data_IF_959898875495
#
_entry.id   IF_959898875495
#
_cell.length_a   1.000
_cell.length_b   1.000
_cell.length_c   1.000
_cell.angle_alpha   90.00
_cell.angle_beta   90.00
_cell.angle_gamma   90.00
#
_symmetry.space_group_name_H-M   'P 1'
#
loop_
_entity.id
_entity.type
_entity.pdbx_description
1 polymer ?
#
# COMPACT_ATOMS: atom_id res chain seq x y z
N UNK A 1 2.85 -9.61 -93.31
CA UNK A 1 3.33 -10.76 -92.21
C UNK A 1 4.27 -10.22 -91.17
N UNK A 2 3.60 -10.07 -90.22
CA UNK A 2 4.42 -9.19 -89.02
C UNK A 2 5.15 -10.01 -88.29
N UNK A 3 6.15 -10.24 -88.10
CA UNK A 3 7.17 -10.63 -87.14
C UNK A 3 7.10 -9.76 -85.92
N UNK A 4 6.57 -9.86 -84.79
CA UNK A 4 6.71 -9.44 -83.57
C UNK A 4 7.13 -10.62 -83.12
N UNK A 5 8.71 -10.48 -82.80
CA UNK A 5 9.03 -11.05 -81.92
C UNK A 5 9.02 -11.42 -80.11
N UNK A 6 8.37 -12.17 -79.20
CA UNK A 6 8.19 -12.19 -77.85
C UNK A 6 9.13 -11.56 -77.32
N UNK A 7 9.19 -10.60 -76.93
CA UNK A 7 9.71 -9.73 -76.12
C UNK A 7 9.75 -10.24 -74.05
N UNK A 8 8.99 -11.26 -74.30
CA UNK A 8 8.58 -11.63 -72.80
C UNK A 8 10.02 -12.94 -72.29
N UNK A 9 10.75 -13.01 -73.52
CA UNK A 9 11.98 -14.35 -73.51
C UNK A 9 13.65 -13.02 -72.61
N UNK A 10 13.59 -12.50 -73.03
CA UNK A 10 14.53 -11.66 -72.65
C UNK A 10 14.28 -10.41 -71.33
N UNK A 11 13.05 -10.49 -70.83
CA UNK A 11 12.42 -9.87 -70.15
C UNK A 11 12.65 -10.57 -68.57
N UNK A 12 12.35 -11.88 -68.91
CA UNK A 12 12.59 -13.11 -68.19
C UNK A 12 13.61 -13.42 -67.83
N UNK A 13 14.35 -13.53 -68.54
CA UNK A 13 16.24 -13.77 -68.45
C UNK A 13 16.97 -12.66 -68.16
N UNK A 14 16.08 -11.76 -67.98
CA UNK A 14 17.44 -10.22 -67.20
C UNK A 14 16.53 -10.18 -65.95
N UNK A 15 15.54 -10.39 -65.74
CA UNK A 15 14.64 -10.63 -64.31
C UNK A 15 15.38 -12.09 -63.59
N UNK A 16 15.38 -13.19 -64.36
CA UNK A 16 16.86 -14.61 -63.71
C UNK A 16 17.83 -14.24 -63.02
N UNK A 17 18.94 -13.09 -63.83
CA UNK A 17 19.77 -12.43 -63.67
C UNK A 17 20.18 -11.67 -62.53
N UNK A 18 18.49 -10.85 -61.98
CA UNK A 18 18.52 -9.94 -60.47
C UNK A 18 18.36 -10.50 -59.74
N UNK A 19 18.81 -11.89 -59.42
CA UNK A 19 18.76 -11.71 -57.86
C UNK A 19 20.40 -11.81 -57.52
N UNK A 20 20.09 -9.87 -56.55
CA UNK A 20 21.15 -9.17 -56.38
C UNK A 20 21.46 -10.41 -54.96
N UNK A 21 22.97 -10.86 -55.16
CA UNK A 21 23.44 -11.94 -54.72
C UNK A 21 23.35 -10.38 -53.17
N UNK A 22 22.83 -10.35 -52.49
CA UNK A 22 23.25 -9.21 -51.24
C UNK A 22 24.33 -9.50 -50.34
N UNK A 23 25.21 -8.87 -50.34
CA UNK A 23 26.85 -8.99 -49.72
C UNK A 23 26.47 -9.71 -48.23
N UNK A 24 27.14 -10.72 -47.30
CA UNK A 24 26.56 -11.36 -46.61
C UNK A 24 26.37 -10.45 -45.10
N UNK A 25 26.84 -9.01 -45.47
CA UNK A 25 27.11 -8.66 -44.26
C UNK A 25 25.41 -7.55 -44.15
N UNK A 26 24.68 -7.76 -44.85
CA UNK A 26 22.91 -7.07 -45.14
C UNK A 26 22.67 -7.97 -44.01
N UNK A 27 22.21 -9.44 -44.02
CA UNK A 27 21.74 -9.98 -42.99
C UNK A 27 21.88 -9.54 -41.92
N UNK A 28 23.42 -9.49 -41.53
CA UNK A 28 24.10 -9.05 -40.11
C UNK A 28 23.37 -7.92 -40.01
N UNK A 29 22.94 -6.78 -40.45
CA UNK A 29 22.61 -5.49 -39.66
C UNK A 29 21.23 -5.82 -39.71
N UNK A 30 20.12 -6.24 -40.52
CA UNK A 30 19.11 -6.66 -40.44
C UNK A 30 18.51 -7.42 -39.26
N UNK A 31 19.20 -8.44 -38.80
CA UNK A 31 19.56 -9.14 -37.39
C UNK A 31 20.04 -8.14 -36.37
N UNK A 32 20.65 -7.71 -36.53
CA UNK A 32 21.57 -6.59 -35.23
C UNK A 32 20.59 -5.38 -35.59
N UNK A 33 20.14 -4.74 -36.30
CA UNK A 33 19.19 -3.17 -35.77
C UNK A 33 17.75 -4.04 -34.83
N UNK A 34 16.66 -4.82 -35.33
CA UNK A 34 15.85 -5.32 -34.15
C UNK A 34 16.74 -5.84 -32.96
N UNK A 35 17.84 -6.03 -33.07
CA UNK A 35 17.98 -6.64 -31.66
C UNK A 35 18.27 -5.55 -30.78
N UNK A 36 19.12 -4.51 -31.13
CA UNK A 36 19.70 -3.61 -31.01
C UNK A 36 18.50 -2.35 -30.63
N UNK A 37 17.69 -2.66 -31.16
CA UNK A 37 15.95 -2.17 -30.65
C UNK A 37 15.67 -2.52 -29.70
N UNK A 38 15.39 -4.12 -29.53
CA UNK A 38 14.94 -4.67 -29.07
C UNK A 38 15.69 -4.17 -27.30
N UNK A 39 17.15 -4.71 -27.41
CA UNK A 39 18.14 -4.34 -26.31
C UNK A 39 17.60 -2.69 -25.72
N UNK A 40 17.98 -1.72 -26.67
CA UNK A 40 17.37 -0.28 -26.79
C UNK A 40 15.72 -0.37 -25.75
N UNK A 41 15.07 -1.48 -25.95
CA UNK A 41 13.65 -0.97 -25.65
C UNK A 41 13.88 -1.91 -24.11
N UNK A 42 14.52 -3.06 -23.80
CA UNK A 42 14.50 -3.02 -22.69
C UNK A 42 15.25 -2.76 -21.81
N UNK A 43 16.24 -1.50 -21.98
CA UNK A 43 16.83 -0.62 -21.19
C UNK A 43 16.18 0.51 -20.90
N UNK A 44 15.50 0.80 -21.99
CA UNK A 44 14.29 2.38 -21.66
C UNK A 44 13.06 1.73 -20.83
N UNK A 45 12.67 0.37 -20.80
CA UNK A 45 11.62 -0.01 -20.27
C UNK A 45 11.76 0.19 -18.31
N UNK A 46 12.95 0.02 -18.37
CA UNK A 46 13.41 0.14 -16.29
C UNK A 46 13.33 2.33 -16.03
N UNK A 47 11.72 2.12 -15.45
CA UNK A 47 10.71 3.18 -15.76
C UNK A 47 10.99 3.76 -14.23
N UNK A 48 11.08 4.61 -14.14
CA UNK A 48 11.33 5.72 -12.52
C UNK A 48 12.68 5.46 -11.79
N UNK A 49 13.57 6.00 -12.16
CA UNK A 49 14.90 6.09 -11.74
C UNK A 49 14.83 6.68 -10.26
N UNK A 50 13.69 6.21 -9.37
CA UNK A 50 14.06 6.23 -7.97
C UNK A 50 15.71 6.83 -7.45
N UNK A 51 15.93 7.72 -6.78
CA UNK A 51 17.78 7.96 -5.92
C UNK A 51 17.36 6.69 -4.98
N UNK A 52 19.09 6.54 -5.43
CA UNK A 52 19.18 5.17 -5.24
C UNK A 52 20.17 5.78 -3.49
N UNK A 53 19.84 5.38 -2.43
CA UNK A 53 20.58 5.97 -1.42
C UNK A 53 21.81 4.84 -1.25
N UNK A 54 22.12 3.45 -1.30
CA UNK A 54 23.14 2.84 -1.12
C UNK A 54 23.17 2.28 -2.37
N UNK A 55 23.96 2.72 -3.32
CA UNK A 55 24.66 2.37 -4.71
C UNK A 55 25.16 1.35 -4.90
N UNK A 56 24.94 0.23 -5.04
CA UNK A 56 26.61 -0.50 -5.71
C UNK A 56 27.28 -0.02 -6.38
N UNK A 57 28.80 -0.32 -6.10
CA UNK A 57 29.95 -0.07 -6.73
C UNK A 57 29.68 -0.19 -8.19
N UNK A 58 29.92 0.34 -9.33
CA UNK A 58 30.31 -0.27 -10.54
C UNK A 58 31.11 -1.25 -10.95
N UNK A 59 31.68 -1.69 -10.15
CA UNK A 59 32.82 -2.88 -10.14
C UNK A 59 32.46 -3.54 -8.53
N UNK A 60 31.36 -3.49 -8.13
CA UNK A 60 31.09 -4.40 -7.56
C UNK A 60 30.31 -5.58 -7.82
N UNK A 61 30.87 -6.84 -7.21
CA UNK A 61 30.09 -8.16 -7.83
C UNK A 61 28.92 -8.44 -6.89
N UNK A 62 29.58 -8.46 -5.46
CA UNK A 62 28.47 -8.88 -4.22
C UNK A 62 27.89 -7.48 -3.87
N UNK A 63 26.70 -7.78 -3.45
CA UNK A 63 25.72 -6.80 -2.83
C UNK A 63 25.94 -6.89 -1.09
N UNK A 64 26.82 -7.68 -0.57
CA UNK A 64 26.59 -8.06 1.29
C UNK A 64 27.60 -6.97 1.68
N UNK A 65 28.11 -6.12 1.28
CA UNK A 65 28.84 -5.12 1.76
C UNK A 65 27.42 -3.80 1.88
N UNK A 66 27.27 -3.74 1.23
CA UNK A 66 25.89 -2.76 0.78
C UNK A 66 24.68 -3.32 1.58
N UNK A 67 24.33 -4.27 2.06
CA UNK A 67 23.52 -4.71 2.89
C UNK A 67 24.23 -4.89 4.44
N UNK A 68 25.57 -4.73 4.43
CA UNK A 68 25.67 -5.18 5.79
C UNK A 68 26.50 -3.80 6.52
N UNK A 69 26.44 -2.74 5.59
CA UNK A 69 26.21 -0.77 5.93
C UNK A 69 25.25 -0.62 5.92
N UNK A 70 24.06 -1.34 5.26
CA UNK A 70 22.72 -0.68 5.90
C UNK A 70 22.05 -1.22 6.97
N UNK A 71 22.71 -2.80 7.55
CA UNK A 71 22.11 -3.44 8.84
C UNK A 71 22.62 -2.89 10.02
N UNK A 72 24.27 -2.28 9.88
CA UNK A 72 24.42 -1.89 10.73
C UNK A 72 24.07 0.03 11.05
N UNK A 73 24.30 0.15 9.98
CA UNK A 73 24.35 2.02 9.81
C UNK A 73 22.65 2.46 9.26
N UNK A 74 21.85 1.55 9.53
CA UNK A 74 20.43 1.82 8.84
C UNK A 74 19.84 3.47 9.17
N UNK A 75 19.76 3.53 10.73
CA UNK A 75 19.37 4.72 11.38
C UNK A 75 20.14 6.07 10.78
N UNK A 76 21.41 5.96 11.14
CA UNK A 76 22.16 7.36 10.77
C UNK A 76 21.67 7.41 8.96
N UNK A 77 21.54 6.24 8.13
CA UNK A 77 21.51 6.23 6.51
C UNK A 77 20.30 7.18 6.30
N UNK A 78 19.20 6.69 6.95
CA UNK A 78 17.66 7.04 7.03
C UNK A 78 17.56 8.01 7.34
N UNK A 79 18.08 8.86 8.51
CA UNK A 79 18.18 10.06 8.63
C UNK A 79 18.76 11.34 8.27
N UNK A 80 19.97 10.59 7.68
CA UNK A 80 20.43 11.60 6.73
C UNK A 80 19.96 11.59 5.02
N UNK A 81 19.45 10.49 4.58
CA UNK A 81 18.30 10.85 3.43
C UNK A 81 17.55 11.43 3.71
N UNK A 82 16.45 11.41 4.95
CA UNK A 82 15.41 12.21 5.11
C UNK A 82 15.65 13.81 5.03
N UNK A 83 16.90 13.99 5.35
CA UNK A 83 17.43 15.49 4.98
C UNK A 83 18.03 16.08 3.57
N UNK A 84 18.48 14.85 2.97
CA UNK A 84 18.85 15.41 1.52
C UNK A 84 17.14 14.87 0.70
N UNK A 85 16.37 13.61 1.03
CA UNK A 85 15.21 13.57 0.12
C UNK A 85 14.12 14.05 0.53
N UNK A 86 13.77 15.35 0.57
CA UNK A 86 13.02 15.95 1.36
C UNK A 86 11.79 16.03 0.69
N UNK A 87 10.67 14.77 0.94
CA UNK A 87 9.23 15.06 0.17
C UNK A 87 9.36 14.04 -0.86
N UNK A 88 10.49 13.45 -1.30
CA UNK A 88 10.85 12.66 -2.74
C UNK A 88 10.93 10.83 -1.97
N UNK A 89 10.14 10.00 -2.60
CA UNK A 89 10.20 8.31 -2.22
C UNK A 89 12.06 7.91 -3.01
N UNK A 90 12.72 7.63 -2.22
CA UNK A 90 13.81 6.77 -2.39
C UNK A 90 13.80 5.47 -2.60
N UNK A 91 15.21 4.77 -3.13
CA UNK A 91 15.43 3.49 -2.71
C UNK A 91 16.42 2.50 -2.23
N UNK A 92 16.36 2.09 -1.47
CA UNK A 92 17.75 1.18 -0.25
C UNK A 92 17.53 -0.23 -0.79
N UNK A 93 18.44 -0.43 -1.06
CA UNK A 93 18.98 -2.27 -0.85
C UNK A 93 19.52 -2.33 0.59
N UNK A 94 18.17 -3.16 1.18
CA UNK A 94 18.29 -4.06 2.63
C UNK A 94 19.07 -5.26 2.71
N UNK A 95 18.68 -6.12 3.69
CA UNK A 95 18.51 -7.37 3.63
C UNK A 95 17.51 -8.43 3.15
N UNK A 96 15.91 -7.66 2.58
CA UNK A 96 15.23 -8.13 1.89
C UNK A 96 15.11 -7.78 0.59
N UNK A 97 15.99 -7.46 0.31
CA UNK A 97 16.81 -6.87 -0.75
C UNK A 97 16.32 -5.19 -1.22
N UNK A 98 15.33 -4.69 -2.69
CA UNK A 98 15.08 -3.16 -2.12
C UNK A 98 14.09 -2.96 -2.24
N UNK A 99 13.76 -1.67 -1.48
CA UNK A 99 12.80 -1.75 -0.70
C UNK A 99 12.61 -0.08 -0.85
N UNK A 100 11.48 0.49 -1.23
CA UNK A 100 10.94 1.95 -1.62
C UNK A 100 10.62 2.58 -0.58
N UNK A 101 11.32 3.74 -0.07
CA UNK A 101 10.60 4.35 1.22
C UNK A 101 9.76 5.65 0.60
N UNK A 102 8.81 5.72 1.41
CA UNK A 102 7.91 6.72 0.61
C UNK A 102 7.94 7.87 1.60
N UNK A 103 7.67 9.01 1.38
CA UNK A 103 7.59 9.86 2.21
C UNK A 103 6.24 9.97 3.40
N UNK A 104 6.39 10.28 4.42
CA UNK A 104 5.45 10.24 5.51
C UNK A 104 3.56 11.06 4.59
N UNK A 105 3.62 11.88 3.87
CA UNK A 105 2.72 12.39 3.06
C UNK A 105 1.64 11.54 2.57
N UNK A 106 2.34 10.90 2.16
CA UNK A 106 1.31 9.60 1.20
C UNK A 106 0.91 8.19 1.96
N UNK A 107 1.45 8.45 3.16
CA UNK A 107 1.35 7.08 4.43
C UNK A 107 -0.16 6.99 4.22
N UNK A 108 -1.28 8.16 4.54
CA UNK A 108 -2.54 7.70 4.87
C UNK A 108 -3.20 6.85 3.39
N UNK A 109 -2.91 7.67 2.48
CA UNK A 109 -3.50 6.92 1.27
C UNK A 109 -3.07 5.56 1.01
N UNK A 110 -1.82 5.17 1.22
CA UNK A 110 -1.14 3.75 1.26
C UNK A 110 -2.10 3.40 2.28
N UNK A 111 -2.43 3.76 3.48
CA UNK A 111 -3.06 2.45 4.29
C UNK A 111 -4.31 2.31 4.03
N UNK A 112 -4.60 2.85 3.40
CA UNK A 112 -6.29 3.17 2.97
C UNK A 112 -6.27 2.19 1.64
N UNK A 113 -5.37 2.22 0.18
CA UNK A 113 -5.54 1.17 -0.39
C UNK A 113 -5.34 -0.14 -0.03
N UNK A 114 -6.37 -1.32 -0.23
CA UNK A 114 -5.98 -2.85 -0.20
C UNK A 114 -5.07 -3.02 -1.42
N UNK A 115 -4.63 -2.57 -2.60
CA UNK A 115 -3.83 -3.46 -3.30
C UNK A 115 -2.02 -2.83 -2.08
N UNK A 116 -1.81 -2.36 -1.32
CA UNK A 116 -1.06 -1.97 -0.73
C UNK A 116 -1.19 -2.66 0.72
N UNK A 117 -1.12 -4.31 0.90
CA UNK A 117 -1.24 -4.68 1.78
C UNK A 117 0.77 -4.86 2.19
N UNK A 118 0.93 -4.39 3.10
CA UNK A 118 2.01 -4.82 4.00
C UNK A 118 2.30 -6.24 4.12
N UNK A 119 1.43 -7.03 4.90
CA UNK A 119 1.26 -8.54 5.50
C UNK A 119 1.35 -9.27 3.66
N UNK A 120 0.77 -8.90 2.69
CA UNK A 120 1.30 -9.59 1.18
C UNK A 120 2.68 -9.26 0.75
N UNK A 121 3.29 -8.10 0.68
CA UNK A 121 4.63 -7.38 0.52
C UNK A 121 5.44 -8.12 1.68
N UNK A 122 5.09 -7.90 2.79
CA UNK A 122 6.09 -9.08 3.71
C UNK A 122 6.43 -10.37 3.24
N UNK A 123 5.35 -10.68 2.78
CA UNK A 123 5.65 -12.51 2.23
C UNK A 123 5.88 -12.79 0.64
N UNK A 124 5.30 -12.01 -0.15
CA UNK A 124 5.79 -12.01 -1.26
C UNK A 124 7.72 -11.25 -1.51
N UNK A 125 7.92 -10.48 -0.63
CA UNK A 125 9.24 -9.63 -0.87
C UNK A 125 10.40 -10.67 0.12
N UNK A 126 9.92 -12.32 0.51
CA UNK A 126 10.61 -12.87 1.31
C UNK A 126 11.63 -12.96 0.50
N UNK A 127 13.16 -12.81 1.15
CA UNK A 127 14.62 -13.26 0.53
C UNK A 127 14.52 -13.38 -0.83
N UNK A 128 15.77 -12.56 -1.35
CA UNK A 128 16.29 -13.46 -2.61
C UNK A 128 15.42 -14.23 -3.50
N UNK A 129 14.80 -14.13 -4.71
CA UNK A 129 14.52 -14.41 -5.87
C UNK A 129 13.16 -15.37 -5.62
N UNK A 130 12.37 -15.40 -4.96
CA UNK A 130 10.84 -16.63 -5.01
C UNK A 130 11.26 -17.75 -3.97
N UNK A 131 12.35 -17.58 -2.75
CA UNK A 131 12.18 -18.46 -1.92
C UNK A 131 11.61 -18.14 -0.82
N UNK A 132 10.27 -18.18 -0.80
CA UNK A 132 9.31 -17.33 0.36
C UNK A 132 9.28 -18.58 1.48
N UNK A 133 9.74 -18.20 2.97
CA UNK A 133 9.59 -18.91 3.83
C UNK A 133 8.44 -19.92 3.95
N UNK A 134 7.25 -19.32 3.30
CA UNK A 134 6.27 -20.23 2.69
C UNK A 134 6.70 -21.49 2.15
N UNK A 135 7.90 -22.46 1.84
CA UNK A 135 7.81 -23.33 1.12
C UNK A 135 8.57 -24.02 2.45
N UNK A 136 9.03 -23.67 3.98
CA UNK A 136 9.68 -24.59 4.54
C UNK A 136 8.47 -24.92 5.44
N UNK A 137 8.63 -26.29 5.67
CA UNK A 137 7.98 -27.07 6.52
C UNK A 137 8.46 -26.61 7.98
N UNK A 138 6.98 -26.36 8.82
CA UNK A 138 7.32 -25.52 10.26
C UNK A 138 6.94 -24.20 10.35
N UNK A 139 7.43 -23.45 9.67
CA UNK A 139 6.49 -22.07 9.54
C UNK A 139 5.31 -22.15 9.17
N UNK A 140 4.12 -23.33 9.53
CA UNK A 140 2.68 -23.17 9.08
C UNK A 140 2.05 -21.80 9.37
N UNK A 141 2.15 -22.11 11.16
CA UNK A 141 1.65 -21.05 11.88
C UNK A 141 1.83 -19.70 11.42
N UNK A 142 2.95 -19.33 11.05
CA UNK A 142 3.54 -18.00 10.21
C UNK A 142 2.35 -17.38 9.09
N UNK A 143 2.47 -18.61 8.11
CA UNK A 143 1.47 -18.82 6.85
C UNK A 143 0.45 -18.44 7.19
N UNK A 144 -0.66 -19.13 8.29
CA UNK A 144 -1.77 -19.12 8.67
C UNK A 144 -1.85 -17.61 9.48
N UNK A 145 -1.07 -16.98 10.24
CA UNK A 145 -1.01 -15.67 11.18
C UNK A 145 -1.02 -14.41 10.23
N UNK A 146 -0.65 -14.74 8.75
CA UNK A 146 -0.35 -13.48 7.58
C UNK A 146 -1.32 -14.12 6.27
N UNK A 147 -1.82 -14.67 6.31
CA UNK A 147 -3.17 -15.27 5.81
C UNK A 147 -4.10 -14.22 5.05
N UNK A 148 -4.25 -13.93 3.71
CA UNK A 148 -5.03 -12.81 3.37
C UNK A 148 -6.36 -13.04 4.39
N UNK A 149 -6.79 -14.03 4.78
CA UNK A 149 -8.51 -14.35 5.28
C UNK A 149 -8.16 -14.04 7.08
N UNK A 150 -7.30 -13.14 7.41
CA UNK A 150 -6.99 -12.62 8.76
C UNK A 150 -8.13 -14.16 9.83
N UNK A 151 -7.79 -14.99 9.62
CA UNK A 151 -8.91 -15.96 10.57
C UNK A 151 -8.52 -15.86 11.95
N UNK A 152 -6.98 -16.23 12.28
CA UNK A 152 -6.44 -16.67 13.31
C UNK A 152 -6.48 -15.12 14.20
N UNK A 153 -6.57 -13.84 13.15
CA UNK A 153 -6.11 -12.15 14.14
C UNK A 153 -7.64 -12.71 14.52
N UNK A 154 -8.46 -12.69 13.69
CA UNK A 154 -9.89 -12.23 14.20
C UNK A 154 -10.61 -13.20 15.63
N UNK A 155 -9.55 -14.61 15.06
CA UNK A 155 -9.89 -15.37 16.45
C UNK A 155 -9.41 -14.78 18.21
N UNK A 156 -7.98 -14.18 17.47
CA UNK A 156 -7.36 -13.54 18.86
C UNK A 156 -8.05 -12.49 18.82
N UNK A 157 -8.31 -11.23 18.37
CA UNK A 157 -9.26 -9.81 18.55
C UNK A 157 -10.13 -10.34 19.22
N UNK A 158 -11.66 -11.48 18.81
CA UNK A 158 -12.61 -12.03 19.46
C UNK A 158 -12.51 -12.57 20.86
N UNK A 159 -11.23 -13.11 20.80
CA UNK A 159 -10.90 -13.79 22.41
C UNK A 159 -10.09 -12.27 23.79
N UNK A 160 -9.66 -11.60 22.77
CA UNK A 160 -9.41 -11.05 23.69
C UNK A 160 -10.22 -9.91 23.79
N UNK A 161 -10.91 -9.05 22.89
CA UNK A 161 -12.87 -8.41 23.39
C UNK A 161 -13.26 -9.20 24.27
N UNK A 162 -13.64 -10.06 24.49
CA UNK A 162 -14.45 -11.35 25.03
C UNK A 162 -13.59 -11.07 26.31
N UNK A 163 -12.47 -11.75 26.69
CA UNK A 163 -11.78 -11.26 27.69
C UNK A 163 -11.74 -10.08 28.42
N UNK A 164 -11.59 -9.11 27.62
CA UNK A 164 -11.13 -7.46 28.02
C UNK A 164 -13.41 -7.33 28.65
N UNK A 165 -14.27 -7.71 28.07
CA UNK A 165 -15.36 -7.19 28.18
C UNK A 165 -15.75 -7.92 29.73
N UNK A 166 -14.95 -9.48 29.88
CA UNK A 166 -15.64 -10.48 31.28
C UNK A 166 -14.49 -9.83 32.19
N UNK A 167 -13.60 -8.58 31.89
CA UNK A 167 -12.85 -8.14 32.99
C UNK A 167 -13.28 -6.82 33.43
N UNK A 168 -13.77 -6.74 32.31
CA UNK A 168 -14.47 -5.10 32.66
C UNK A 168 -15.78 -5.31 33.14
N UNK A 169 -16.43 -6.62 32.99
CA UNK A 169 -17.99 -6.53 34.20
C UNK A 169 -17.51 -6.90 35.36
N UNK A 170 -16.19 -7.37 35.30
CA UNK A 170 -16.06 -8.29 36.67
C UNK A 170 -15.45 -6.88 37.86
N UNK A 171 -14.62 -5.58 36.90
CA UNK A 171 -14.02 -4.48 37.66
C UNK A 171 -14.93 -3.48 37.96
N UNK A 172 -16.51 -3.27 37.09
CA UNK A 172 -17.17 -2.73 37.67
C UNK A 172 -17.26 -2.72 38.86
N UNK A 173 -17.53 -1.82 39.51
CA UNK A 173 -18.19 -1.98 41.22
C UNK A 173 -19.86 -2.33 41.14
N UNK A 174 -20.11 -3.57 41.64
CA UNK A 174 -21.72 -4.40 41.51
C UNK A 174 -22.50 -2.72 41.88
N UNK A 175 -23.29 -2.17 40.29
CA UNK A 175 -24.12 -1.06 40.63
C UNK A 175 -25.42 -1.81 41.30
N UNK A 176 -25.40 -2.17 42.35
CA UNK A 176 -26.15 -2.78 42.60
C UNK A 176 -27.42 -2.14 42.41
N UNK A 177 -28.86 -3.27 41.77
CA UNK A 177 -29.88 -3.25 41.10
C UNK A 177 -30.97 -2.32 41.95
N UNK A 178 -30.63 -1.75 43.40
CA UNK A 178 -31.05 -0.74 44.23
C UNK A 178 -30.72 0.65 43.72
N UNK A 179 -28.66 0.55 43.09
CA UNK A 179 -28.20 2.08 42.76
C UNK A 179 -29.17 2.32 41.67
N UNK A 180 -28.85 1.35 40.64
CA UNK A 180 -29.69 1.52 39.11
C UNK A 180 -31.34 2.17 39.41
N UNK A 181 -31.77 1.75 40.39
CA UNK A 181 -33.43 2.08 40.71
C UNK A 181 -33.20 3.32 41.43
N UNK A 182 -32.61 3.77 42.44
CA UNK A 182 -32.02 4.88 42.84
C UNK A 182 -32.20 6.11 41.90
N UNK A 183 -30.92 5.75 40.99
CA UNK A 183 -30.73 6.76 39.70
C UNK A 183 -31.72 7.26 39.27
N UNK A 184 -32.52 6.10 38.43
CA UNK A 184 -33.27 6.03 37.76
C UNK A 184 -34.83 6.62 38.36
N UNK A 185 -35.29 7.07 39.56
CA UNK A 185 -35.55 7.52 40.56
C UNK A 185 -35.59 8.84 40.60
N UNK A 186 -34.05 9.42 41.07
CA UNK A 186 -33.70 10.29 41.15
C UNK A 186 -33.60 11.23 39.93
N UNK A 187 -33.76 10.71 38.64
CA UNK A 187 -33.75 11.08 37.11
C UNK A 187 -35.32 11.38 37.61
N UNK A 188 -35.94 10.26 37.72
CA UNK A 188 -37.61 10.73 37.01
C UNK A 188 -38.24 12.09 38.48
N UNK A 189 -37.30 11.89 39.59
CA UNK A 189 -37.29 13.07 40.97
C UNK A 189 -37.10 14.53 40.28
N UNK A 190 -36.26 14.20 39.77
CA UNK A 190 -35.65 15.72 38.60
C UNK A 190 -36.50 16.11 37.60
N UNK A 191 -36.78 15.12 37.00
CA UNK A 191 -37.92 15.47 35.39
C UNK A 191 -39.43 15.93 36.18
N UNK A 192 -39.98 15.49 37.03
CA UNK A 192 -41.20 15.70 37.84
C UNK A 192 -40.87 17.52 38.71
N UNK A 193 -40.09 17.69 39.71
CA UNK A 193 -39.09 18.63 39.86
C UNK A 193 -38.88 20.02 38.71
N UNK A 194 -38.51 19.42 37.88
CA UNK A 194 -38.13 20.73 36.29
C UNK A 194 -39.82 21.12 35.72
N UNK A 195 -40.21 20.10 36.08
CA UNK A 195 -41.63 20.08 35.24
C UNK A 195 -43.18 21.08 36.16
N UNK A 196 -42.61 20.75 37.41
CA UNK A 196 -43.69 21.26 38.04
C UNK A 196 -42.74 23.12 38.62
N UNK A 197 -41.48 23.16 38.49
CA UNK A 197 -40.80 24.62 38.77
C UNK A 197 -41.74 25.26 37.12
N UNK A 198 -41.07 24.72 36.35
CA UNK A 198 -41.86 25.24 35.16
C UNK A 198 -43.61 25.71 35.24
N UNK A 199 -44.39 24.84 35.53
CA UNK A 199 -45.45 24.80 35.64
C UNK A 199 -45.79 26.36 36.99
N UNK A 200 -45.39 26.39 37.90
CA UNK A 200 -45.43 27.52 39.16
C UNK A 200 -44.97 28.84 38.28
N UNK A 201 -43.75 28.55 37.96
CA UNK A 201 -43.60 30.23 36.91
C UNK A 201 -44.41 30.72 35.75
N UNK A 202 -45.49 30.09 35.39
CA UNK A 202 -46.29 30.51 34.03
C UNK A 202 -47.17 30.63 35.23
N UNK A 203 -47.59 30.22 36.39
CA UNK A 203 -49.42 30.66 36.98
C UNK A 203 -48.91 31.75 37.95
N UNK A 204 -47.14 32.34 38.11
CA UNK A 204 -46.97 33.93 38.76
C UNK A 204 -46.97 34.60 37.39
N UNK A 205 -46.87 34.49 36.58
CA UNK A 205 -46.53 35.40 35.29
C UNK A 205 -48.10 35.87 34.69
N UNK A 206 -48.71 34.71 34.97
CA UNK A 206 -50.59 35.54 34.55
C UNK A 206 -51.45 35.80 35.66
N UNK A 207 -50.90 35.82 36.92
CA UNK A 207 -51.21 36.77 38.28
C UNK A 207 -50.92 37.87 37.76
N UNK A 208 -49.94 38.93 37.23
CA UNK A 208 -49.04 40.39 37.16
C UNK A 208 -50.11 40.60 36.01
N UNK A 209 -50.75 40.62 35.04
CA UNK A 209 -51.77 41.03 33.99
C UNK A 209 -53.48 40.67 34.81
N UNK A 210 -54.00 41.69 35.55
CA UNK A 210 -55.13 41.89 36.25
C UNK A 210 -54.80 43.33 36.57
N UNK A 211 -55.36 44.51 35.69
CA UNK A 211 -55.89 45.38 36.08
C UNK A 211 -54.95 46.59 36.51
N UNK A 212 -54.65 47.72 35.67
CA UNK A 212 -54.72 49.01 36.37
C UNK A 212 -55.38 50.25 35.58
N UNK A 213 -56.24 51.00 36.52
CA UNK A 213 -56.94 51.96 35.57
C UNK A 213 -56.62 53.16 35.77
N UNK A 214 -56.82 53.81 33.98
CA UNK A 214 -56.24 55.01 34.23
C UNK A 214 -56.21 56.39 34.97
N UNK A 215 -55.48 57.33 34.10
CA UNK A 215 -56.30 58.58 34.03
C UNK A 215 -55.86 58.64 32.56
#
# INVERSE_FOLDING_TARGET
MDTTFPNESLINAATDRQEATQPPWYYVLEACVPLLVLVLFWIRDQGSKLPYLNTKGRLEWSSDRVVRDFVFNSYRMLYQSAKDFIGKPFRVLCDVGYVIILPPDVGQEIRSDKRFSFVQGLFEAGLHGGLTWRQYTGFEAYKEACHPSERLQNVVKLRLTKTLGTLSSNLQPPISPSMLIANHLLGKISSILSEEVEESLHDTLTDSTGTLPFP
#
